data_IF_637100033338
#
_entry.id   IF_637100033338
#
_cell.length_a   1.000
_cell.length_b   1.000
_cell.length_c   1.000
_cell.angle_alpha   90.00
_cell.angle_beta   90.00
_cell.angle_gamma   90.00
#
_symmetry.space_group_name_H-M   'P 1'
#
loop_
_entity.id
_entity.type
_entity.pdbx_description
1 polymer ?
#
# COMPACT_ATOMS: atom_id res chain seq x y z
N UNK A 1 1.69 7.32 8.43
CA UNK A 1 1.43 8.51 8.03
C UNK A 1 0.23 8.83 8.11
N UNK A 2 -0.86 8.40 8.24
CA UNK A 2 -2.50 9.06 8.49
C UNK A 2 -2.51 9.18 10.14
N UNK A 3 -2.33 7.97 10.54
CA UNK A 3 -2.19 7.98 12.22
C UNK A 3 -1.08 8.53 13.30
N UNK A 4 0.00 8.99 12.37
CA UNK A 4 1.13 10.27 13.05
C UNK A 4 0.23 11.61 12.63
N UNK A 5 -0.35 12.01 11.53
CA UNK A 5 -0.62 13.51 11.36
C UNK A 5 -2.05 13.68 11.94
N UNK A 6 -3.07 12.47 11.96
CA UNK A 6 -4.19 12.62 12.72
C UNK A 6 -5.16 13.16 11.84
N UNK A 7 -5.23 12.52 10.71
CA UNK A 7 -5.63 12.21 9.30
C UNK A 7 -6.61 11.34 8.99
N UNK A 8 -7.80 11.86 8.27
CA UNK A 8 -8.34 10.39 7.73
C UNK A 8 -7.61 9.54 6.57
N UNK A 9 -7.75 7.83 6.49
CA UNK A 9 -7.05 7.54 5.36
C UNK A 9 -8.12 7.28 4.58
N UNK A 10 -7.96 7.15 3.20
CA UNK A 10 -8.89 7.20 2.06
C UNK A 10 -7.79 5.71 1.11
N UNK A 11 -8.40 4.91 0.69
CA UNK A 11 -7.34 3.75 -0.15
C UNK A 11 -8.37 3.40 -1.61
N UNK A 12 -7.19 4.07 -2.65
CA UNK A 12 -8.10 3.23 -3.53
C UNK A 12 -7.40 2.54 -4.53
N UNK A 13 -7.61 1.06 -4.88
CA UNK A 13 -6.69 0.64 -6.22
C UNK A 13 -7.05 0.76 -7.62
N UNK A 14 -5.90 1.01 -7.93
CA UNK A 14 -6.13 1.58 -9.63
C UNK A 14 -6.45 0.20 -10.12
N UNK A 15 -5.92 -0.60 -10.31
CA UNK A 15 -6.05 -2.10 -11.00
C UNK A 15 -7.47 -2.96 -10.83
N UNK A 16 -7.90 -2.22 -9.75
CA UNK A 16 -9.87 -2.43 -9.29
C UNK A 16 -10.98 -1.72 -9.89
N UNK A 17 -10.09 -0.05 -9.90
CA UNK A 17 -10.92 0.70 -10.66
C UNK A 17 -10.86 0.61 -12.20
N UNK A 18 -9.98 0.34 -12.49
CA UNK A 18 -9.58 0.05 -13.95
C UNK A 18 -10.04 -1.28 -14.73
N UNK A 19 -10.58 -2.26 -13.89
CA UNK A 19 -11.69 -3.24 -13.87
C UNK A 19 -12.83 -3.53 -14.26
N UNK A 20 -13.17 -2.36 -13.15
CA UNK A 20 -15.11 -1.90 -13.20
C UNK A 20 -15.55 -1.33 -14.40
N UNK A 21 -15.35 -2.10 -15.70
CA UNK A 21 -15.73 -1.62 -16.88
C UNK A 21 -17.41 -1.57 -17.03
N UNK A 22 -18.02 -0.90 -16.20
CA UNK A 22 -19.19 -0.33 -16.33
C UNK A 22 -19.81 1.27 -16.89
N UNK A 23 -19.33 2.08 -17.42
CA UNK A 23 -19.59 3.34 -17.98
C UNK A 23 -19.91 4.00 -16.82
N UNK A 24 -18.73 4.62 -16.27
CA UNK A 24 -19.17 5.44 -15.20
C UNK A 24 -17.71 5.79 -14.51
N UNK A 25 -16.76 4.90 -14.86
CA UNK A 25 -15.19 4.53 -14.09
C UNK A 25 -14.77 5.90 -14.05
N UNK A 26 -14.33 7.14 -15.15
CA UNK A 26 -14.18 8.92 -14.70
C UNK A 26 -14.83 9.27 -13.98
N UNK A 27 -16.16 9.62 -14.02
CA UNK A 27 -17.31 9.74 -12.88
C UNK A 27 -16.89 9.34 -11.37
N UNK A 28 -16.74 8.11 -11.10
CA UNK A 28 -16.05 7.64 -10.11
C UNK A 28 -14.87 7.77 -9.78
N UNK A 29 -13.92 7.92 -10.32
CA UNK A 29 -12.65 8.39 -10.32
C UNK A 29 -12.66 10.08 -10.21
N UNK A 30 -13.24 10.84 -10.24
CA UNK A 30 -13.48 12.27 -10.01
C UNK A 30 -14.34 12.54 -8.78
N UNK A 31 -15.09 11.54 -8.67
CA UNK A 31 -15.87 11.63 -6.74
C UNK A 31 -14.87 11.65 -5.75
N UNK A 32 -14.00 10.22 -6.31
CA UNK A 32 -13.35 10.17 -5.00
C UNK A 32 -12.21 11.38 -4.50
N UNK A 33 -11.55 11.68 -5.40
CA UNK A 33 -10.77 12.83 -5.88
C UNK A 33 -11.19 13.89 -5.18
N UNK A 34 -12.73 14.72 -5.40
CA UNK A 34 -13.28 15.44 -4.93
C UNK A 34 -14.10 15.16 -3.48
N UNK A 35 -13.98 14.27 -3.03
CA UNK A 35 -14.22 13.94 -1.49
C UNK A 35 -12.77 14.03 -1.11
N UNK A 36 -11.56 13.44 -1.14
CA UNK A 36 -10.66 13.42 -0.57
C UNK A 36 -9.98 15.41 -0.74
N UNK A 37 -10.39 15.85 -1.32
CA UNK A 37 -9.89 17.47 -1.58
C UNK A 37 -11.24 18.22 -0.58
N UNK A 38 -12.27 18.01 -0.18
CA UNK A 38 -12.94 18.33 0.77
C UNK A 38 -12.71 18.47 2.39
N UNK A 39 -11.91 17.77 2.80
CA UNK A 39 -11.73 17.85 3.98
C UNK A 39 -9.68 17.47 3.99
N UNK A 40 -8.72 17.85 5.10
CA UNK A 40 -7.45 17.55 5.18
C UNK A 40 -7.61 15.92 4.90
N UNK A 41 -6.88 15.20 4.49
CA UNK A 41 -6.68 13.79 4.47
C UNK A 41 -5.36 12.97 4.00
N UNK A 42 -5.06 11.66 4.10
CA UNK A 42 -4.13 11.08 3.28
C UNK A 42 -4.92 10.08 2.15
N UNK A 43 -4.76 9.77 0.74
CA UNK A 43 -5.09 9.74 -0.02
C UNK A 43 -4.26 8.54 -0.51
N UNK A 44 -4.22 7.33 -0.60
CA UNK A 44 -3.25 6.01 -1.13
C UNK A 44 -3.79 5.50 -2.48
N UNK A 45 -2.94 5.80 -3.23
CA UNK A 45 -3.24 5.51 -4.59
C UNK A 45 -2.49 3.98 -4.76
N UNK A 46 -3.01 2.92 -4.94
CA UNK A 46 -2.27 1.46 -5.07
C UNK A 46 -2.67 1.24 -6.65
N UNK A 47 -1.24 0.24 -6.60
CA UNK A 47 -0.73 -0.15 -7.86
C UNK A 47 -1.06 0.60 -9.24
N UNK A 48 -0.41 1.89 -8.84
CA UNK A 48 -0.34 3.09 -10.08
C UNK A 48 0.11 3.05 -11.28
N UNK A 49 1.18 1.66 -11.48
CA UNK A 49 1.53 1.27 -12.84
C UNK A 49 0.31 0.43 -13.50
N UNK A 50 -1.00 0.41 -12.96
CA UNK A 50 -2.18 -0.24 -14.16
C UNK A 50 -2.42 1.08 -15.07
N UNK A 51 -1.94 2.46 -14.81
CA UNK A 51 -2.25 3.46 -15.41
C UNK A 51 -1.44 3.36 -16.37
N UNK A 52 -0.67 3.03 -16.19
CA UNK A 52 0.93 2.89 -17.27
C UNK A 52 0.45 1.64 -18.91
N UNK A 53 0.72 0.74 -17.74
CA UNK A 53 0.57 -0.28 -18.61
C UNK A 53 -0.78 -0.63 -19.42
N UNK A 54 -2.43 -0.05 -19.00
CA UNK A 54 -3.30 -0.39 -19.89
C UNK A 54 -2.98 0.97 -20.99
N UNK A 55 -2.28 2.25 -20.77
CA UNK A 55 -2.06 2.61 -21.99
C UNK A 55 -1.06 2.55 -23.08
N UNK A 56 0.05 1.28 -22.90
CA UNK A 56 0.77 0.77 -23.51
C UNK A 56 -0.07 -0.60 -24.36
N UNK A 57 -0.75 -0.89 -23.61
CA UNK A 57 -1.89 -2.10 -24.77
C UNK A 57 -2.68 -1.61 -25.10
N UNK A 58 -3.27 -0.60 -24.97
CA UNK A 58 -4.38 0.26 -25.61
C UNK A 58 -3.98 0.41 -27.29
N UNK A 59 -3.78 -0.39 -27.89
CA UNK A 59 -4.12 -0.32 -29.27
C UNK A 59 -5.43 0.44 -29.76
N UNK A 60 -5.45 0.73 -31.02
CA UNK A 60 -6.54 1.60 -31.41
C UNK A 60 -7.95 1.46 -30.58
N UNK A 61 -8.17 0.67 -30.07
CA UNK A 61 -9.55 0.42 -29.70
C UNK A 61 -10.37 0.72 -28.25
N UNK A 62 -9.21 1.39 -27.61
CA UNK A 62 -9.64 1.45 -26.04
C UNK A 62 -10.25 2.66 -25.97
N UNK A 63 -10.75 4.18 -26.60
CA UNK A 63 -11.18 5.64 -26.07
C UNK A 63 -11.29 5.60 -24.91
N UNK A 64 -11.97 4.38 -24.28
CA UNK A 64 -12.46 4.83 -22.72
C UNK A 64 -11.81 4.60 -21.55
N UNK A 65 -10.83 3.73 -21.96
CA UNK A 65 -9.65 3.71 -21.06
C UNK A 65 -8.42 4.83 -21.16
N UNK A 66 -8.32 5.44 -22.00
CA UNK A 66 -7.52 6.95 -22.81
C UNK A 66 -7.88 7.79 -21.43
N UNK A 67 -9.83 7.88 -21.68
CA UNK A 67 -10.31 8.72 -20.91
C UNK A 67 -10.37 9.21 -19.54
N UNK A 68 -10.17 7.62 -19.01
CA UNK A 68 -9.69 7.34 -17.58
C UNK A 68 -8.62 7.78 -17.36
N UNK A 69 -7.52 7.40 -18.23
CA UNK A 69 -5.94 7.90 -18.09
C UNK A 69 -5.95 9.52 -17.78
N UNK A 70 -6.62 9.95 -18.97
CA UNK A 70 -6.67 11.42 -18.79
C UNK A 70 -7.02 12.19 -17.42
N UNK A 71 -8.67 11.83 -17.10
CA UNK A 71 -9.02 11.57 -15.69
C UNK A 71 -8.38 11.78 -14.62
N UNK A 72 -7.39 10.78 -14.24
CA UNK A 72 -6.90 10.57 -13.54
C UNK A 72 -5.73 11.67 -13.06
N UNK A 73 -4.75 11.86 -14.36
CA UNK A 73 -4.36 12.84 -14.65
C UNK A 73 -4.59 14.25 -14.38
N UNK A 74 -5.63 14.71 -14.81
CA UNK A 74 -6.30 16.19 -14.35
C UNK A 74 -6.12 15.95 -12.77
N UNK A 75 -7.02 14.88 -12.40
CA UNK A 75 -7.24 15.02 -10.77
C UNK A 75 -5.89 14.98 -9.98
N UNK A 76 -4.65 14.33 -10.68
CA UNK A 76 -3.54 14.54 -9.92
C UNK A 76 -2.78 15.89 -9.85
N UNK A 77 -3.51 16.60 -10.99
CA UNK A 77 -2.90 17.80 -11.15
C UNK A 77 -3.82 19.00 -10.27
N UNK A 78 -4.76 18.66 -9.56
CA UNK A 78 -5.64 19.63 -9.02
C UNK A 78 -5.40 19.24 -8.00
N UNK A 79 -4.58 18.02 -7.12
CA UNK A 79 -4.10 17.72 -5.55
C UNK A 79 -3.19 19.16 -5.27
N UNK A 80 -3.84 19.57 -4.56
CA UNK A 80 -3.20 20.66 -3.57
C UNK A 80 -2.89 20.28 -2.05
N UNK A 81 -2.50 21.21 -1.24
CA UNK A 81 -1.57 21.05 0.39
C UNK A 81 -2.51 20.89 1.04
N UNK A 82 -3.89 20.64 0.60
CA UNK A 82 -4.84 20.37 1.86
C UNK A 82 -4.82 18.46 1.39
N UNK A 83 -4.35 17.75 1.09
CA UNK A 83 -4.15 16.31 0.66
C UNK A 83 -2.66 15.94 0.66
N UNK A 84 -2.73 15.11 1.59
CA UNK A 84 -1.03 14.16 1.24
C UNK A 84 -1.93 13.06 0.00
N UNK A 85 -1.23 12.68 -0.91
CA UNK A 85 -0.74 11.70 -1.84
C UNK A 85 0.23 11.16 -2.20
N UNK A 86 -0.45 9.60 -1.62
CA UNK A 86 0.48 9.03 -1.66
C UNK A 86 0.43 7.29 -2.69
N UNK A 87 1.31 7.30 -3.79
CA UNK A 87 1.34 6.68 -4.63
C UNK A 87 2.27 5.46 -4.73
N UNK A 88 1.87 4.19 -4.67
CA UNK A 88 2.46 2.88 -4.79
C UNK A 88 2.29 2.26 -5.80
N UNK A 89 3.50 1.38 -6.39
CA UNK A 89 3.46 0.22 -7.33
C UNK A 89 4.71 -0.86 -6.97
N UNK A 90 4.71 -1.85 -7.36
CA UNK A 90 5.50 -2.92 -7.40
C UNK A 90 6.16 -2.77 -8.86
N UNK A 91 6.06 -1.79 -9.74
CA UNK A 91 6.70 -2.19 -11.05
C UNK A 91 6.91 -0.79 -11.31
N UNK A 92 7.96 -0.34 -10.69
CA UNK A 92 8.56 1.24 -10.84
C UNK A 92 8.69 1.13 -12.44
N UNK A 93 9.79 -0.07 -13.68
CA UNK A 93 9.79 0.03 -14.53
C UNK A 93 8.76 0.58 -15.32
N UNK A 94 7.32 0.44 -15.31
CA UNK A 94 6.29 0.15 -16.11
C UNK A 94 5.89 2.31 -16.11
N UNK A 95 6.26 2.61 -14.97
CA UNK A 95 5.23 3.81 -14.91
C UNK A 95 6.00 4.51 -15.33
N UNK A 96 4.72 5.96 -16.40
CA UNK A 96 5.15 6.68 -16.79
C UNK A 96 5.93 7.47 -16.21
N UNK A 97 6.83 8.54 -16.79
CA UNK A 97 7.56 9.68 -16.13
C UNK A 97 6.45 10.72 -16.11
N UNK A 98 4.91 10.89 -16.77
CA UNK A 98 4.00 11.96 -16.53
C UNK A 98 3.46 12.16 -15.56
N UNK A 99 3.32 10.17 -14.91
CA UNK A 99 2.62 9.82 -13.76
C UNK A 99 3.76 10.36 -12.45
N UNK A 100 4.70 9.99 -12.52
CA UNK A 100 6.19 10.36 -11.85
C UNK A 100 6.14 11.62 -11.44
N UNK A 101 6.31 12.64 -12.46
CA UNK A 101 6.58 14.27 -12.46
C UNK A 101 5.55 14.44 -11.10
N UNK A 102 4.11 13.84 -11.02
CA UNK A 102 3.46 14.68 -9.95
C UNK A 102 3.59 14.56 -8.71
N UNK A 103 4.47 13.34 -8.63
CA UNK A 103 4.95 12.93 -7.00
C UNK A 103 6.05 13.57 -6.61
N UNK A 104 6.12 14.87 -5.57
CA UNK A 104 7.22 15.16 -5.14
C UNK A 104 8.64 14.27 -5.02
N UNK A 105 7.73 13.14 -4.12
CA UNK A 105 8.87 12.68 -2.92
C UNK A 105 8.94 11.02 -4.28
N UNK A 106 10.16 10.42 -4.17
CA UNK A 106 9.94 8.81 -4.91
C UNK A 106 10.47 8.79 -3.29
N UNK A 107 10.39 7.21 -3.00
CA UNK A 107 11.11 6.48 -2.02
C UNK A 107 10.91 4.78 -2.30
N UNK A 108 11.96 4.41 -2.73
CA UNK A 108 11.57 2.63 -2.95
C UNK A 108 12.05 2.04 -1.35
N UNK A 109 11.16 1.37 -1.64
CA UNK A 109 10.87 0.57 0.02
C UNK A 109 11.96 -0.63 -0.66
N UNK A 110 13.52 -1.07 0.03
CA UNK A 110 14.16 -1.67 -0.17
C UNK A 110 13.95 -3.40 1.12
N UNK A 111 13.84 -4.85 0.43
CA UNK A 111 14.11 -5.62 2.01
C UNK A 111 14.91 -5.48 2.77
N UNK A 112 14.81 -5.65 4.13
CA UNK A 112 15.97 -5.12 5.31
C UNK A 112 17.29 -6.38 4.50
N UNK A 113 18.15 -5.52 5.13
CA UNK A 113 19.22 -5.66 4.36
C UNK A 113 20.25 -6.41 5.72
N UNK A 114 19.71 -6.28 6.67
CA UNK A 114 20.51 -6.79 8.13
C UNK A 114 19.47 -7.60 8.58
N UNK A 115 19.86 -8.90 9.96
CA UNK A 115 19.21 -9.29 10.75
C UNK A 115 18.31 -7.98 11.61
N UNK A 116 18.97 -7.29 12.18
CA UNK A 116 18.32 -6.57 12.96
C UNK A 116 17.56 -6.05 12.27
N UNK A 117 17.40 -5.31 11.08
CA UNK A 117 16.41 -4.41 10.60
C UNK A 117 14.99 -5.55 10.62
N UNK A 118 14.80 -6.76 9.71
CA UNK A 118 14.53 -7.55 9.94
C UNK A 118 13.72 -8.13 11.20
N UNK A 119 14.44 -7.93 12.63
CA UNK A 119 13.61 -7.96 13.54
C UNK A 119 13.23 -6.59 14.12
N UNK A 120 13.38 -5.61 13.18
CA UNK A 120 12.76 -4.16 13.63
C UNK A 120 11.38 -4.22 12.79
N UNK A 121 11.22 -4.77 11.62
CA UNK A 121 10.26 -4.59 11.15
C UNK A 121 9.76 -6.14 11.89
N UNK A 122 9.96 -7.25 12.10
CA UNK A 122 8.88 -8.34 12.48
C UNK A 122 8.08 -7.44 14.00
N UNK A 123 9.35 -7.20 14.45
CA UNK A 123 8.82 -6.73 16.24
C UNK A 123 7.65 -5.50 16.06
N UNK A 124 8.03 -4.71 15.01
CA UNK A 124 6.87 -3.30 14.57
C UNK A 124 5.49 -3.84 14.47
N UNK A 125 5.51 -4.80 13.65
CA UNK A 125 4.31 -5.36 13.15
C UNK A 125 3.72 -6.14 14.61
N UNK A 126 4.26 -7.19 14.76
CA UNK A 126 3.52 -7.69 15.85
C UNK A 126 3.54 -6.59 17.63
N UNK A 127 3.70 -5.86 17.42
CA UNK A 127 3.27 -4.34 18.33
C UNK A 127 2.09 -4.58 17.73
N UNK A 128 2.04 -4.18 16.54
CA UNK A 128 0.59 -3.15 16.17
C UNK A 128 -0.29 -3.60 15.72
N UNK A 129 -0.44 -5.65 15.74
CA UNK A 129 -1.73 -6.71 15.96
C UNK A 129 -1.76 -6.33 17.26
N UNK A 130 -1.08 -6.27 18.37
CA UNK A 130 -1.49 -5.12 19.57
C UNK A 130 -2.84 -4.74 19.72
N UNK A 131 -3.87 -4.96 20.22
CA UNK A 131 -4.94 -3.55 20.77
C UNK A 131 -5.73 -3.94 22.25
N UNK A 132 -6.40 -3.05 22.71
CA UNK A 132 -6.62 -3.32 23.63
C UNK A 132 -7.64 -4.23 24.66
N UNK A 133 -7.66 -5.66 23.64
CA UNK A 133 -8.69 -6.52 24.00
C UNK A 133 -7.64 -7.48 23.81
N UNK A 134 -6.54 -7.43 22.65
CA UNK A 134 -5.32 -8.84 23.06
C UNK A 134 -4.21 -8.52 22.51
N UNK A 135 -3.42 -8.36 23.68
CA UNK A 135 -1.99 -8.42 23.42
C UNK A 135 -0.97 -9.41 23.18
N UNK A 136 -0.18 -9.44 21.78
CA UNK A 136 0.66 -10.01 21.21
C UNK A 136 1.96 -10.30 21.74
N UNK A 137 2.08 -11.31 22.62
CA UNK A 137 3.13 -11.42 23.51
C UNK A 137 4.18 -12.74 22.71
N UNK A 138 5.60 -12.14 22.70
CA UNK A 138 6.58 -12.91 21.52
C UNK A 138 7.66 -12.72 22.06
N UNK A 139 8.69 -13.85 22.19
CA UNK A 139 10.02 -13.73 22.61
C UNK A 139 10.46 -12.98 21.63
N UNK A 140 11.71 -12.08 22.10
CA UNK A 140 12.58 -11.09 21.19
C UNK A 140 13.40 -11.77 20.52
N UNK A 141 13.81 -12.89 21.56
CA UNK A 141 15.48 -13.75 21.22
C UNK A 141 14.72 -14.72 19.78
N UNK A 142 13.69 -15.00 20.25
CA UNK A 142 12.94 -15.78 19.20
C UNK A 142 12.90 -15.34 17.47
N UNK A 143 12.48 -14.16 17.67
CA UNK A 143 12.52 -13.43 16.80
C UNK A 143 13.81 -12.94 15.88
N UNK A 144 14.90 -12.46 17.09
CA UNK A 144 16.12 -12.27 16.56
C UNK A 144 16.68 -13.16 15.90
N UNK A 145 16.61 -14.68 16.43
CA UNK A 145 17.24 -15.76 15.76
C UNK A 145 16.37 -16.00 14.48
N UNK A 146 15.37 -16.07 14.18
CA UNK A 146 14.38 -16.45 12.72
C UNK A 146 15.25 -15.24 11.84
N UNK A 147 15.45 -13.85 12.17
CA UNK A 147 16.03 -13.28 11.11
C UNK A 147 17.12 -13.93 10.97
N UNK A 148 18.15 -14.02 11.42
CA UNK A 148 19.69 -14.40 11.98
C UNK A 148 19.68 -15.31 10.48
N UNK A 149 18.81 -16.47 11.26
CA UNK A 149 18.65 -17.67 10.06
C UNK A 149 18.54 -17.53 8.76
N UNK A 150 17.40 -16.55 8.55
CA UNK A 150 16.98 -16.28 7.43
C UNK A 150 17.03 -15.07 6.30
N UNK A 151 18.60 -14.53 6.21
CA UNK A 151 18.24 -13.08 5.74
C UNK A 151 17.85 -12.63 4.40
N UNK A 152 17.68 -11.56 4.08
CA UNK A 152 17.04 -10.85 2.71
C UNK A 152 15.81 -11.64 2.65
N UNK A 153 14.98 -12.01 3.54
CA UNK A 153 13.54 -12.39 3.14
C UNK A 153 12.90 -11.17 3.34
N UNK A 154 12.11 -11.09 2.10
CA UNK A 154 11.47 -9.45 2.01
C UNK A 154 9.98 -9.57 2.82
N UNK A 155 9.36 -8.04 3.46
CA UNK A 155 8.54 -7.97 4.62
C UNK A 155 7.69 -8.66 4.43
N UNK A 156 7.18 -9.34 3.57
CA UNK A 156 6.05 -10.08 3.42
C UNK A 156 6.32 -11.54 4.06
N UNK A 157 7.59 -11.99 3.44
CA UNK A 157 8.04 -13.14 4.10
C UNK A 157 7.50 -13.10 6.04
N UNK A 158 8.70 -11.94 6.43
CA UNK A 158 8.43 -11.56 7.63
C UNK A 158 7.38 -11.45 8.84
N UNK A 159 6.35 -10.99 7.61
CA UNK A 159 4.92 -10.36 8.35
C UNK A 159 3.96 -12.22 8.20
N UNK A 160 4.09 -12.43 7.68
CA UNK A 160 3.64 -14.15 7.71
C UNK A 160 4.34 -15.05 8.74
N UNK A 161 5.57 -14.88 8.85
CA UNK A 161 6.27 -15.93 9.62
C UNK A 161 5.41 -15.14 11.08
N UNK A 162 5.08 -13.88 11.22
CA UNK A 162 4.72 -13.43 12.73
C UNK A 162 3.45 -14.02 12.89
N UNK A 163 2.35 -13.61 11.92
CA UNK A 163 0.94 -14.32 11.92
C UNK A 163 1.17 -15.51 12.27
N UNK A 164 2.02 -16.58 11.62
CA UNK A 164 2.13 -18.03 11.81
C UNK A 164 2.20 -17.87 13.59
N UNK A 165 3.12 -17.26 13.78
CA UNK A 165 4.00 -17.81 14.89
C UNK A 165 2.71 -17.35 16.34
N UNK A 166 1.74 -16.39 16.26
CA UNK A 166 0.99 -15.77 16.93
C UNK A 166 -0.53 -16.89 16.84
N UNK A 167 -0.51 -17.44 15.75
CA UNK A 167 -1.38 -18.54 15.14
C UNK A 167 -1.36 -19.85 16.07
N UNK A 168 0.29 -20.22 15.87
CA UNK A 168 0.43 -21.32 16.43
C UNK A 168 0.49 -21.43 18.17
N UNK A 169 0.83 -20.23 18.92
CA UNK A 169 0.80 -19.98 20.14
C UNK A 169 -1.09 -19.63 20.76
N UNK A 170 -1.59 -19.15 19.87
CA UNK A 170 -3.10 -18.98 20.51
C UNK A 170 -3.96 -20.46 19.97
N UNK A 171 -3.10 -21.56 19.44
CA UNK A 171 -4.03 -22.69 19.12
C UNK A 171 -3.27 -23.61 20.22
N UNK A 172 -2.51 -23.66 20.88
CA UNK A 172 -1.47 -24.12 21.90
C UNK A 172 -2.39 -23.78 23.39
N UNK A 173 -2.70 -22.28 23.23
CA UNK A 173 -3.44 -22.02 24.66
C UNK A 173 -5.10 -22.89 24.78
N UNK A 174 -5.80 -22.89 23.31
CA UNK A 174 -7.15 -23.10 23.31
C UNK A 174 -6.87 -24.63 23.30
N UNK A 175 -6.00 -25.55 23.41
CA UNK A 175 -5.78 -27.09 23.81
C UNK A 175 -5.10 -27.18 24.92
N UNK A 176 -5.36 -26.62 25.82
CA UNK A 176 -4.88 -26.48 27.32
C UNK A 176 -6.11 -26.07 28.26
N UNK A 177 -6.95 -25.54 27.87
CA UNK A 177 -8.60 -25.25 28.47
C UNK A 177 -9.36 -26.62 28.25
#
# INVERSE_FOLDING_TARGET
>A
VACRLDLPFYYMNFARVMDSYLGGTQRNVAKVFDYARSAPCVLMLDEIDAISTRRRNAGNVDGELNRVTITIMQELDKCNGHMVLIGATNRHDVLDEAILRRFSLHHEVTPPQTAEEAAQVMRAFLDDLSNPLFKVQYDTDFVANLCKENPGKPQSWLVNKAIESVAVSLKQEVQRD
#
